data_IF_037887612470
#
_entry.id   IF_037887612470
#
_cell.length_a   1.000
_cell.length_b   1.000
_cell.length_c   1.000
_cell.angle_alpha   90.00
_cell.angle_beta   90.00
_cell.angle_gamma   90.00
#
_symmetry.space_group_name_H-M   'P 1'
#
loop_
_entity.id
_entity.type
_entity.pdbx_description
1 polymer ?
#
# COMPACT_ATOMS: atom_id res chain seq x y z
N UNK A 1 0.12 -28.15 -2.40
CA UNK A 1 1.11 -27.92 -1.21
C UNK A 1 0.50 -26.77 -0.86
N UNK A 2 -0.09 -27.02 0.18
CA UNK A 2 -0.87 -25.70 1.58
C UNK A 2 -0.11 -25.12 1.51
N UNK A 3 1.10 -24.46 1.32
CA UNK A 3 2.16 -23.26 1.57
C UNK A 3 1.55 -21.75 1.31
N UNK A 4 0.66 -20.99 2.58
CA UNK A 4 0.65 -20.05 2.29
C UNK A 4 2.12 -18.87 2.68
N UNK A 5 2.23 -17.57 1.58
CA UNK A 5 3.27 -16.97 2.36
C UNK A 5 2.91 -15.57 2.02
N UNK A 6 3.07 -14.78 2.97
CA UNK A 6 1.91 -12.99 3.22
C UNK A 6 3.39 -12.50 3.17
N UNK A 7 3.43 -11.54 2.56
CA UNK A 7 4.14 -10.43 2.08
C UNK A 7 4.33 -9.31 2.80
N UNK A 8 5.17 -8.40 3.32
CA UNK A 8 4.76 -6.94 3.30
C UNK A 8 4.74 -6.37 2.03
N UNK A 9 4.54 -5.06 1.81
CA UNK A 9 4.61 -4.44 0.54
C UNK A 9 6.35 -3.39 0.44
N UNK A 10 5.93 -2.24 1.35
CA UNK A 10 6.67 -1.02 0.93
C UNK A 10 8.15 -1.52 2.26
N UNK A 11 9.18 -1.45 2.02
CA UNK A 11 10.77 -1.84 2.19
C UNK A 11 10.81 -3.69 2.48
N UNK A 12 9.93 -4.19 1.25
CA UNK A 12 9.84 -6.18 1.36
C UNK A 12 9.89 -5.92 -0.28
N UNK A 13 8.80 -6.02 -1.04
CA UNK A 13 8.66 -6.44 -2.52
C UNK A 13 9.54 -5.22 -2.89
N UNK A 14 9.09 -3.64 -2.62
CA UNK A 14 9.60 -2.66 -3.23
C UNK A 14 10.92 -2.24 -2.28
N UNK A 15 12.15 -1.25 -3.34
CA UNK A 15 12.90 -1.24 -2.14
C UNK A 15 13.19 0.40 -1.52
N UNK A 16 11.85 0.70 -1.29
CA UNK A 16 11.51 2.06 -0.96
C UNK A 16 10.08 2.07 0.06
N UNK A 17 9.73 3.07 0.54
CA UNK A 17 8.28 3.55 1.28
C UNK A 17 7.57 4.13 0.23
N UNK A 18 6.73 3.53 0.14
CA UNK A 18 6.26 3.88 -1.11
C UNK A 18 4.98 5.30 -1.03
N UNK A 19 5.10 5.96 0.47
CA UNK A 19 4.32 7.33 0.01
C UNK A 19 5.62 8.37 0.34
N UNK A 20 7.03 8.32 1.15
CA UNK A 20 7.94 9.44 0.48
C UNK A 20 7.58 9.49 -0.79
N UNK A 21 7.91 8.65 -1.45
CA UNK A 21 8.35 8.48 -2.85
C UNK A 21 7.46 9.07 -3.79
N UNK A 22 6.32 9.09 -3.21
CA UNK A 22 5.34 9.76 -4.58
C UNK A 22 5.54 11.08 -4.09
N UNK A 23 5.61 11.49 -3.10
CA UNK A 23 5.83 13.14 -2.28
C UNK A 23 6.72 13.75 -2.96
N UNK A 24 8.44 12.81 -3.06
CA UNK A 24 9.21 13.59 -3.65
C UNK A 24 9.06 13.63 -5.18
N UNK A 25 8.77 12.79 -5.83
CA UNK A 25 8.53 12.46 -7.30
C UNK A 25 7.49 13.87 -8.32
N UNK A 26 6.40 14.01 -6.71
CA UNK A 26 5.45 15.01 -7.17
C UNK A 26 5.87 16.52 -6.64
N UNK A 27 7.06 16.29 -5.57
CA UNK A 27 7.56 17.83 -5.62
C UNK A 27 6.52 18.36 -3.99
N UNK A 28 6.13 17.50 -3.35
CA UNK A 28 5.24 17.70 -2.13
C UNK A 28 6.01 17.57 -1.22
N UNK A 29 7.58 17.19 -0.43
CA UNK A 29 8.15 16.59 0.14
C UNK A 29 8.11 17.70 1.57
N UNK A 30 8.18 18.85 1.40
CA UNK A 30 8.34 19.86 2.08
C UNK A 30 7.01 19.98 2.97
N UNK A 31 5.65 20.02 2.52
CA UNK A 31 4.51 20.07 2.46
C UNK A 31 4.38 18.85 3.53
N UNK A 32 4.48 17.73 2.97
CA UNK A 32 5.02 15.95 3.98
C UNK A 32 5.19 16.42 5.10
N UNK A 33 6.95 16.59 5.15
CA UNK A 33 7.63 16.68 6.26
C UNK A 33 6.90 17.88 7.10
N UNK A 34 6.13 18.89 6.59
CA UNK A 34 5.65 20.07 7.54
C UNK A 34 4.54 19.56 8.51
N UNK A 35 3.72 18.72 7.79
CA UNK A 35 2.64 17.95 8.19
C UNK A 35 2.55 17.00 8.73
N UNK A 36 3.63 15.99 8.84
CA UNK A 36 4.34 15.01 9.39
C UNK A 36 3.53 14.77 10.79
N UNK A 37 4.50 16.01 11.34
CA UNK A 37 3.91 15.81 13.43
C UNK A 37 2.68 16.69 13.68
N UNK A 38 2.08 16.42 12.65
CA UNK A 38 0.14 16.90 13.12
C UNK A 38 -0.40 16.08 12.87
N UNK A 39 -0.20 14.87 12.14
CA UNK A 39 -1.10 14.41 11.41
C UNK A 39 -0.83 12.60 11.90
N UNK A 40 -1.84 11.30 11.93
CA UNK A 40 -0.69 10.11 11.96
C UNK A 40 -1.21 9.84 10.79
N UNK A 41 -0.25 8.87 10.35
CA UNK A 41 0.24 8.13 8.95
C UNK A 41 -0.80 8.37 7.91
N UNK A 42 -2.29 7.69 8.19
CA UNK A 42 -2.65 7.32 7.08
C UNK A 42 -3.64 9.00 6.84
N UNK A 43 -4.27 9.52 7.86
CA UNK A 43 -4.96 10.65 7.83
C UNK A 43 -4.00 11.38 6.85
N UNK A 44 -2.75 11.45 7.19
CA UNK A 44 -1.71 12.47 6.18
C UNK A 44 -1.83 12.22 5.04
N UNK A 45 -1.41 11.02 4.75
CA UNK A 45 -1.33 10.74 3.37
C UNK A 45 -2.77 10.87 2.07
N UNK A 46 -3.98 10.75 3.42
CA UNK A 46 -5.04 11.06 2.66
C UNK A 46 -5.02 12.54 2.51
N UNK A 47 -4.48 13.44 3.21
CA UNK A 47 -4.88 14.76 3.18
C UNK A 47 -3.40 14.98 1.48
N UNK A 48 -2.63 14.69 2.09
CA UNK A 48 -1.43 14.87 0.57
C UNK A 48 -2.25 14.72 -0.57
N UNK A 49 -2.93 13.78 -0.87
CA UNK A 49 -3.39 13.32 -2.09
C UNK A 49 -4.41 14.19 -2.05
N UNK A 50 -5.23 15.08 -1.06
CA UNK A 50 -6.01 16.15 -1.88
C UNK A 50 -5.31 17.38 -1.89
N UNK A 51 -3.81 17.58 -1.05
CA UNK A 51 -3.10 18.76 -1.40
C UNK A 51 -1.87 18.93 -3.05
N UNK A 52 -1.89 17.56 -3.50
CA UNK A 52 -1.20 17.51 -4.76
C UNK A 52 -2.80 17.45 -5.62
N UNK A 53 -3.84 17.02 -5.49
CA UNK A 53 -4.77 17.53 -6.20
C UNK A 53 -5.19 18.71 -6.73
N UNK A 54 -5.42 19.82 -5.21
CA UNK A 54 -5.33 21.36 -5.51
C UNK A 54 -4.16 22.08 -6.21
N UNK A 55 -2.87 21.36 -6.01
CA UNK A 55 -2.02 21.71 -6.85
C UNK A 55 -2.14 21.29 -8.74
N UNK A 56 -3.05 20.62 -8.70
CA UNK A 56 -3.49 20.23 -10.15
C UNK A 56 -2.91 18.89 -10.68
N UNK A 57 -2.27 18.31 -10.05
CA UNK A 57 -1.56 16.94 -10.52
C UNK A 57 -2.44 15.49 -10.50
N UNK A 58 -2.66 15.24 -11.40
CA UNK A 58 -3.42 14.03 -11.51
C UNK A 58 -3.09 12.56 -11.17
N UNK A 59 -4.33 11.71 -11.42
CA UNK A 59 -4.17 10.79 -11.06
C UNK A 59 -3.03 9.71 -12.02
N UNK A 60 -2.56 10.02 -13.37
CA UNK A 60 -1.88 9.77 -13.92
C UNK A 60 -0.40 10.19 -13.84
N UNK A 61 -0.04 11.60 -13.24
CA UNK A 61 1.14 11.57 -12.64
C UNK A 61 1.38 10.84 -11.04
N UNK A 62 0.66 10.37 -10.37
CA UNK A 62 0.73 9.78 -9.52
C UNK A 62 1.12 8.16 -9.63
N UNK A 63 0.50 7.72 -10.75
CA UNK A 63 0.85 6.56 -11.40
C UNK A 63 2.40 6.48 -12.17
N UNK A 64 2.65 7.81 -12.73
CA UNK A 64 4.02 7.68 -13.19
C UNK A 64 5.36 7.83 -12.09
N UNK A 65 4.73 8.27 -10.86
CA UNK A 65 5.53 8.20 -10.01
C UNK A 65 5.61 6.94 -9.32
N UNK A 66 4.99 5.65 -9.22
CA UNK A 66 4.88 4.61 -8.95
C UNK A 66 5.63 3.66 -9.84
N UNK A 67 5.18 3.72 -11.63
CA UNK A 67 5.92 3.24 -12.28
C UNK A 67 6.98 3.26 -12.02
N UNK A 68 7.70 4.16 -11.72
CA UNK A 68 9.37 4.70 -11.40
C UNK A 68 10.37 4.01 -9.89
N UNK A 69 9.41 3.43 -9.16
CA UNK A 69 9.22 2.77 -7.93
C UNK A 69 10.75 1.80 -7.79
N UNK A 70 11.58 1.62 -7.28
CA UNK A 70 12.97 0.52 -7.55
C UNK A 70 12.28 -0.26 -7.08
N UNK A 71 12.51 -1.59 -7.79
CA UNK A 71 11.85 -3.17 -7.55
C UNK A 71 13.37 -4.22 -7.71
N UNK A 72 14.00 -4.85 -6.81
CA UNK A 72 14.87 -5.16 -7.76
C UNK A 72 14.58 -6.63 -8.29
N UNK A 73 15.56 -7.25 -8.81
CA UNK A 73 15.24 -7.96 -10.13
C UNK A 73 14.84 -9.95 -9.52
N UNK A 74 16.17 -9.88 -8.47
CA UNK A 74 15.58 -10.56 -7.01
C UNK A 74 14.29 -10.78 -6.50
N UNK A 75 13.88 -9.91 -6.24
CA UNK A 75 12.58 -10.28 -5.34
C UNK A 75 11.44 -10.93 -6.74
N UNK A 76 11.44 -10.19 -7.84
CA UNK A 76 10.68 -10.66 -9.29
C UNK A 76 10.79 -12.00 -9.32
N UNK A 77 11.98 -12.62 -9.07
CA UNK A 77 12.46 -14.12 -9.54
C UNK A 77 12.16 -15.22 -8.05
N UNK A 78 12.17 -14.31 -7.19
CA UNK A 78 11.73 -14.98 -5.95
C UNK A 78 10.36 -14.78 -6.21
N UNK A 79 9.22 -13.94 -6.01
CA UNK A 79 7.99 -13.84 -6.33
C UNK A 79 7.24 -15.13 -6.99
N UNK A 80 7.87 -15.08 -8.05
CA UNK A 80 8.07 -16.25 -9.12
C UNK A 80 7.78 -17.75 -9.12
N UNK A 81 9.30 -17.69 -8.53
CA UNK A 81 9.42 -18.75 -7.78
C UNK A 81 9.00 -19.68 -6.67
N UNK A 82 8.29 -18.98 -5.72
CA UNK A 82 7.58 -19.20 -4.84
C UNK A 82 6.08 -19.56 -5.60
N UNK A 83 5.50 -18.76 -6.94
CA UNK A 83 4.40 -19.09 -6.93
C UNK A 83 4.84 -20.66 -7.76
N UNK A 84 5.47 -20.62 -8.52
CA UNK A 84 5.85 -21.91 -9.66
C UNK A 84 5.82 -22.96 -8.87
N UNK A 85 6.06 -22.71 -7.21
CA UNK A 85 6.07 -24.20 -6.55
C UNK A 85 4.61 -24.84 -5.45
N UNK A 86 3.84 -23.92 -6.53
CA UNK A 86 2.48 -23.48 -6.05
C UNK A 86 1.99 -23.26 -4.71
N UNK A 87 3.18 -22.21 -3.98
CA UNK A 87 2.59 -21.62 -3.24
C UNK A 87 1.32 -20.36 -2.93
N UNK A 88 0.68 -20.27 -2.63
CA UNK A 88 -0.38 -19.20 -2.33
C UNK A 88 0.47 -18.01 -1.78
N UNK A 89 0.58 -16.84 -2.82
CA UNK A 89 1.12 -16.00 -2.32
C UNK A 89 -0.18 -14.80 -1.89
N UNK A 90 0.06 -13.90 -0.83
CA UNK A 90 -0.77 -12.76 -0.41
C UNK A 90 -0.02 -11.47 -0.08
N UNK A 91 -0.85 -10.51 0.14
CA UNK A 91 0.18 -9.30 0.59
C UNK A 91 -0.76 -8.71 1.85
N UNK A 92 0.00 -8.17 2.73
CA UNK A 92 -0.02 -7.69 4.37
C UNK A 92 0.10 -6.58 4.62
N UNK A 93 0.19 -5.17 4.09
CA UNK A 93 0.35 -3.61 3.93
C UNK A 93 -0.04 -3.46 4.48
N UNK A 94 0.38 -1.72 5.46
CA UNK A 94 0.03 -0.38 6.13
C UNK A 94 0.56 0.84 4.21
N UNK A 95 0.57 0.22 3.63
CA UNK A 95 0.54 0.91 2.42
C UNK A 95 -0.70 0.97 1.83
N UNK A 96 -1.50 1.48 0.59
CA UNK A 96 -2.71 1.73 0.31
C UNK A 96 -2.94 0.71 -1.33
N UNK A 97 -4.52 0.21 -1.32
CA UNK A 97 -4.52 -0.59 -2.79
C UNK A 97 -4.24 -0.28 -4.07
N UNK A 98 -4.44 0.83 -4.50
CA UNK A 98 -3.94 1.55 -5.23
C UNK A 98 -2.78 1.78 -5.05
N UNK A 99 -1.81 2.32 -4.21
CA UNK A 99 -0.12 2.43 -4.98
C UNK A 99 0.64 0.88 -5.00
N UNK A 100 0.01 0.08 -4.11
CA UNK A 100 -0.17 -1.34 -4.23
C UNK A 100 0.05 -2.13 -5.58
N UNK A 101 -1.47 -1.93 -6.28
CA UNK A 101 -1.79 -2.43 -7.45
C UNK A 101 -1.03 -1.83 -8.81
N UNK A 102 -1.08 -0.59 -8.43
CA UNK A 102 -0.43 0.57 -9.92
C UNK A 102 0.77 0.02 -9.99
N UNK A 103 1.91 -0.41 -9.09
CA UNK A 103 3.30 -0.85 -8.89
C UNK A 103 2.99 -2.30 -9.67
N UNK A 104 2.77 -2.97 -8.73
CA UNK A 104 2.80 -4.69 -9.15
C UNK A 104 1.91 -5.02 -10.65
N UNK A 105 1.22 -3.94 -11.37
CA UNK A 105 0.67 -4.50 -12.52
C UNK A 105 2.00 -3.71 -13.27
N UNK A 106 2.87 -2.90 -13.12
CA UNK A 106 3.91 -2.35 -13.88
C UNK A 106 5.17 -3.62 -14.35
N UNK A 107 5.09 -4.46 -13.12
CA UNK A 107 6.24 -5.36 -13.25
C UNK A 107 5.38 -6.78 -13.55
N UNK A 108 4.33 -6.58 -13.98
CA UNK A 108 3.35 -8.16 -14.40
C UNK A 108 3.65 -8.64 -13.31
N UNK A 109 3.13 -8.60 -11.93
CA UNK A 109 3.57 -9.22 -10.57
C UNK A 109 2.24 -9.97 -9.76
N UNK A 110 0.78 -8.64 -10.39
CA UNK A 110 -0.11 -8.56 -9.72
C UNK A 110 -1.05 -10.00 -9.57
N UNK A 111 -0.87 -10.35 -11.10
CA UNK A 111 -1.73 -11.43 -10.68
C UNK A 111 -1.18 -13.36 -9.65
N UNK A 112 0.15 -13.06 -9.30
CA UNK A 112 1.06 -14.13 -8.47
C UNK A 112 0.22 -14.01 -7.13
N UNK A 113 -0.27 -12.84 -6.72
CA UNK A 113 -1.13 -12.66 -5.46
C UNK A 113 -2.56 -12.78 -5.59
N UNK A 114 -3.17 -13.80 -4.40
CA UNK A 114 -4.74 -14.12 -4.53
C UNK A 114 -5.33 -13.09 -3.86
N UNK A 115 -4.50 -12.60 -2.46
CA UNK A 115 -5.26 -11.31 -1.60
C UNK A 115 -4.48 -10.55 -1.31
N UNK A 116 -4.86 -9.44 -0.93
CA UNK A 116 -3.97 -8.11 -0.33
C UNK A 116 -4.93 -7.36 0.29
N UNK A 117 -4.20 -7.28 1.39
CA UNK A 117 -5.23 -6.66 2.72
C UNK A 117 -4.10 -5.18 2.99
N UNK A 118 -4.69 -4.33 2.87
CA UNK A 118 -4.08 -3.20 2.79
C UNK A 118 -5.23 -1.78 3.17
N UNK A 119 -4.99 -0.94 3.42
CA UNK A 119 -5.89 0.47 3.25
C UNK A 119 -6.50 0.76 2.15
N UNK A 120 -7.92 1.13 1.89
CA UNK A 120 -8.60 1.11 0.94
C UNK A 120 -7.78 2.34 -0.03
N UNK A 121 -8.63 2.40 -0.58
CA UNK A 121 -8.19 3.22 -1.73
C UNK A 121 -8.68 3.86 -3.07
N UNK A 122 -9.30 4.61 -3.51
CA UNK A 122 -10.27 4.76 -4.72
C UNK A 122 -10.37 6.34 -5.05
N UNK A 123 -10.24 6.78 -6.63
CA UNK A 123 -10.38 8.27 -7.26
C UNK A 123 -11.63 8.45 -6.83
N UNK A 124 -11.95 9.43 -6.52
CA UNK A 124 -13.20 10.33 -6.26
C UNK A 124 -13.54 10.91 -7.91
N UNK A 125 -14.71 11.03 -7.84
CA UNK A 125 -15.38 11.98 -9.63
C UNK A 125 -14.50 12.86 -10.38
N UNK A 126 -14.01 13.87 -8.65
CA UNK A 126 -12.93 15.14 -8.99
C UNK A 126 -11.59 14.93 -9.45
N UNK A 127 -11.29 13.65 -9.71
CA UNK A 127 -10.05 13.16 -9.75
C UNK A 127 -9.34 13.21 -8.29
N UNK A 128 -9.53 13.13 -7.55
CA UNK A 128 -8.48 13.07 -5.61
C UNK A 128 -8.89 11.31 -5.63
N UNK A 129 -7.34 11.39 -5.49
CA UNK A 129 -6.90 10.02 -4.65
C UNK A 129 -7.87 10.40 -3.25
N UNK A 130 -8.31 8.97 -2.62
CA UNK A 130 -8.71 8.75 -1.30
C UNK A 130 -7.90 7.58 -1.00
N UNK A 131 -7.28 7.90 0.56
CA UNK A 131 -6.77 6.76 1.07
C UNK A 131 -8.06 7.10 2.47
N UNK A 132 -8.24 5.46 2.63
CA UNK A 132 -8.81 4.86 3.71
C UNK A 132 -8.49 4.09 4.87
N UNK A 133 -8.88 4.29 6.03
CA UNK A 133 -7.99 3.41 6.92
C UNK A 133 -8.66 2.08 6.72
N UNK A 134 -7.58 1.42 6.91
CA UNK A 134 -8.23 -0.69 7.21
C UNK A 134 -9.19 -0.97 8.15
N UNK A 135 -8.67 -0.12 9.69
CA UNK A 135 -9.76 -0.15 10.39
C UNK A 135 -10.40 1.44 10.66
N UNK A 136 -11.79 1.29 10.79
CA UNK A 136 -12.28 2.94 10.78
C UNK A 136 -11.85 3.66 12.01
N UNK A 137 -11.25 4.69 11.91
CA UNK A 137 -11.26 5.70 13.26
C UNK A 137 -11.95 5.89 14.21
N UNK A 138 -13.39 5.19 13.60
CA UNK A 138 -14.68 5.91 14.52
C UNK A 138 -15.22 5.27 15.32
N UNK A 139 -14.59 3.48 14.71
CA UNK A 139 -14.63 2.43 16.12
C UNK A 139 -13.44 2.36 17.04
N UNK A 140 -13.84 1.43 18.18
CA UNK A 140 -12.70 1.20 18.93
C UNK A 140 -11.57 0.72 18.67
N UNK A 141 -10.48 1.40 18.78
CA UNK A 141 -9.12 0.54 18.14
C UNK A 141 -8.95 -0.90 18.32
N UNK A 142 -8.10 -1.77 17.59
CA UNK A 142 -8.28 -3.03 17.37
C UNK A 142 -7.27 -3.52 19.16
N UNK A 143 -6.46 -2.89 19.73
CA UNK A 143 -6.15 -3.41 20.79
C UNK A 143 -4.97 -3.73 20.72
N UNK A 144 -4.33 -3.90 19.29
CA UNK A 144 -2.94 -3.86 19.37
C UNK A 144 -1.89 -2.83 19.85
N UNK A 145 -0.99 -3.10 20.22
CA UNK A 145 -0.09 -2.46 20.68
C UNK A 145 1.21 -2.17 20.19
N UNK A 146 1.38 -2.82 18.72
CA UNK A 146 2.48 -3.01 17.55
C UNK A 146 2.17 -2.60 16.79
N UNK A 147 0.73 -1.89 16.51
CA UNK A 147 0.50 -1.63 15.09
C UNK A 147 -0.16 -0.56 15.28
N UNK A 148 -0.44 0.50 14.15
CA UNK A 148 -0.94 1.90 14.08
C UNK A 148 -2.43 1.73 13.58
N UNK A 149 -3.00 2.29 14.32
CA UNK A 149 -4.88 2.48 14.66
C UNK A 149 -5.34 2.03 13.21
N UNK A 150 -5.00 2.21 12.44
CA UNK A 150 -5.66 2.52 11.08
C UNK A 150 -5.25 1.00 10.56
N UNK A 151 -4.51 -0.15 11.10
CA UNK A 151 -4.14 -1.75 10.44
C UNK A 151 -3.81 -2.04 11.11
N UNK A 152 -4.31 -2.95 11.71
CA UNK A 152 -3.58 -4.41 12.57
C UNK A 152 -2.71 -5.65 11.28
N UNK A 153 -2.00 -6.04 11.29
CA UNK A 153 -1.31 -6.83 10.49
C UNK A 153 -1.57 -7.97 10.75
N UNK A 154 -1.96 -8.49 12.40
CA UNK A 154 -2.51 -9.71 12.83
C UNK A 154 -3.79 -9.90 12.88
N UNK A 155 -4.57 -9.25 12.99
CA UNK A 155 -5.82 -9.10 12.03
C UNK A 155 -6.47 -9.56 10.75
N UNK A 156 -5.67 -8.58 10.19
CA UNK A 156 -5.52 -8.97 8.59
C UNK A 156 -5.34 -10.54 8.16
N UNK A 157 -4.05 -10.96 9.23
CA UNK A 157 -3.52 -12.19 8.95
C UNK A 157 -4.41 -12.93 9.32
N UNK A 158 -5.22 -13.18 10.17
CA UNK A 158 -6.68 -14.12 10.84
C UNK A 158 -7.73 -13.58 10.27
N UNK A 159 -7.94 -12.83 9.27
CA UNK A 159 -8.73 -12.72 8.56
C UNK A 159 -8.55 -13.71 7.10
N UNK A 160 -7.95 -13.33 6.57
CA UNK A 160 -6.77 -14.49 5.51
C UNK A 160 -7.20 -15.27 5.93
N UNK A 161 -6.86 -16.17 6.75
CA UNK A 161 -7.10 -17.61 7.23
C UNK A 161 -8.33 -18.42 6.96
N UNK A 162 -9.36 -17.77 7.49
CA UNK A 162 -10.39 -17.98 7.36
C UNK A 162 -11.40 -17.80 5.95
N UNK A 163 -10.93 -17.04 5.08
CA UNK A 163 -11.26 -17.56 3.54
C UNK A 163 -10.78 -18.12 3.16
N UNK A 164 -9.54 -19.25 3.57
CA UNK A 164 -8.84 -20.42 2.79
C UNK A 164 -10.03 -21.32 3.47
N UNK A 165 -10.74 -21.35 4.17
CA UNK A 165 -11.74 -22.64 4.49
C UNK A 165 -13.07 -23.00 4.16
#
# INVERSE_FOLDING_TARGET
>A
MDTVIVFDFDLTIVDCDSDPWVMEQLGATQLFQSLLPTLPWNPLMDKMMGELHEQGRTIGDIEASLRTIPLYPETIRAIKFAFSLGCDLRIVSDANIFFIKTILETHDLLHYFTDIKTNPAYVEESGRLRICPFHPFTEKPHGCTLCPPNMCKGAAIEAMRESIE
#
